data_IF_968783688208
#
_entry.id   IF_968783688208
#
_cell.length_a   1.000
_cell.length_b   1.000
_cell.length_c   1.000
_cell.angle_alpha   90.00
_cell.angle_beta   90.00
_cell.angle_gamma   90.00
#
_symmetry.space_group_name_H-M   'P 1'
#
loop_
_entity.id
_entity.type
_entity.pdbx_description
1 polymer ?
#
# COMPACT_ATOMS: atom_id res chain seq x y z
N UNK A 1 -7.79 -8.23 -25.03
CA UNK A 1 -7.57 -6.76 -24.63
C UNK A 1 -6.59 -7.47 -23.32
N UNK A 2 -5.26 -7.02 -23.31
CA UNK A 2 -4.53 -7.32 -21.95
C UNK A 2 -4.93 -6.86 -20.86
N UNK A 3 -5.15 -7.61 -19.80
CA UNK A 3 -5.63 -7.15 -18.43
C UNK A 3 -4.61 -5.40 -17.51
N UNK A 4 -5.23 -4.32 -17.27
CA UNK A 4 -4.03 -3.94 -17.00
C UNK A 4 -3.45 -4.45 -15.26
N UNK A 5 -2.75 -3.92 -15.14
CA UNK A 5 -2.14 -4.42 -13.46
C UNK A 5 -3.13 -4.29 -12.99
N UNK A 6 -3.99 -3.11 -12.51
CA UNK A 6 -4.39 -3.24 -11.51
C UNK A 6 -5.18 -4.00 -11.66
N UNK A 7 -6.22 -4.51 -12.49
CA UNK A 7 -7.42 -5.76 -12.77
C UNK A 7 -6.60 -7.00 -12.43
N UNK A 8 -5.05 -7.29 -12.70
CA UNK A 8 -4.38 -8.38 -12.06
C UNK A 8 -4.52 -8.10 -10.46
N UNK A 9 -4.27 -7.66 -9.71
CA UNK A 9 -4.44 -7.79 -7.97
C UNK A 9 -5.25 -7.01 -7.60
N UNK A 10 -7.01 -6.39 -8.16
CA UNK A 10 -7.63 -6.00 -7.57
C UNK A 10 -8.73 -7.89 -7.03
N UNK A 11 -8.68 -9.05 -7.00
CA UNK A 11 -9.06 -9.85 -6.56
C UNK A 11 -8.53 -9.66 -4.74
N UNK A 12 -6.88 -9.50 -4.88
CA UNK A 12 -6.41 -9.33 -3.69
C UNK A 12 -6.63 -8.03 -2.75
N UNK A 13 -7.19 -7.16 -3.00
CA UNK A 13 -7.75 -5.89 -2.54
C UNK A 13 -9.01 -6.53 -2.13
N UNK A 14 -10.32 -7.31 -2.22
CA UNK A 14 -11.16 -7.60 -1.59
C UNK A 14 -10.90 -8.26 -0.66
N UNK A 15 -10.20 -9.54 -0.95
CA UNK A 15 -9.90 -10.36 0.02
C UNK A 15 -9.22 -9.88 1.50
N UNK A 16 -8.11 -9.04 0.86
CA UNK A 16 -8.16 -7.91 2.37
C UNK A 16 -8.78 -7.16 2.60
N UNK A 17 -9.39 -6.87 1.83
CA UNK A 17 -11.27 -6.20 2.76
C UNK A 17 -11.96 -6.85 3.60
N UNK A 18 -12.22 -8.24 2.74
CA UNK A 18 -13.10 -9.06 3.37
C UNK A 18 -12.54 -10.07 4.83
N UNK A 19 -11.45 -9.91 4.34
CA UNK A 19 -10.38 -10.70 5.79
C UNK A 19 -10.32 -9.72 7.10
N UNK A 20 -10.01 -8.74 6.85
CA UNK A 20 -10.57 -7.72 7.62
C UNK A 20 -11.36 -7.23 8.50
N UNK A 21 -12.89 -7.41 7.64
CA UNK A 21 -14.38 -7.16 8.48
C UNK A 21 -14.31 -8.56 8.79
N UNK A 22 -14.08 -9.70 8.49
CA UNK A 22 -14.73 -10.73 8.66
C UNK A 22 -13.86 -10.80 10.17
N UNK A 23 -12.65 -10.63 10.53
CA UNK A 23 -11.83 -10.44 11.45
C UNK A 23 -12.07 -9.32 12.99
N UNK A 24 -12.48 -8.29 12.43
CA UNK A 24 -13.17 -7.43 12.93
C UNK A 24 -14.61 -7.75 13.48
N UNK A 25 -15.56 -8.39 12.96
CA UNK A 25 -16.73 -9.12 13.06
C UNK A 25 -17.01 -10.29 14.01
N UNK A 26 -15.35 -11.32 13.86
CA UNK A 26 -15.58 -12.65 14.37
C UNK A 26 -15.02 -11.49 16.10
N UNK A 27 -14.28 -10.94 16.07
CA UNK A 27 -14.21 -10.18 17.66
C UNK A 27 -14.95 -9.90 18.31
N UNK A 28 -16.14 -8.52 17.32
CA UNK A 28 -17.05 -7.90 18.38
C UNK A 28 -18.12 -9.39 18.51
N UNK A 29 -17.70 -10.39 18.07
CA UNK A 29 -19.12 -11.47 18.69
C UNK A 29 -18.32 -12.12 19.46
N UNK A 30 -17.24 -12.12 20.09
CA UNK A 30 -16.51 -13.11 20.31
C UNK A 30 -17.32 -13.66 21.96
N UNK A 31 -17.78 -12.77 22.76
CA UNK A 31 -19.06 -12.70 23.99
C UNK A 31 -19.88 -13.30 23.50
N UNK A 32 -20.29 -13.53 22.58
CA UNK A 32 -21.89 -14.28 21.99
C UNK A 32 -20.92 -15.67 21.35
N UNK A 33 -20.16 -16.13 20.85
CA UNK A 33 -20.13 -16.91 20.78
C UNK A 33 -19.42 -17.89 21.63
N UNK A 34 -18.96 -17.39 22.79
CA UNK A 34 -18.76 -17.92 23.96
C UNK A 34 -19.54 -18.83 24.68
N UNK A 35 -20.74 -17.37 24.86
CA UNK A 35 -21.63 -18.05 25.40
C UNK A 35 -23.14 -18.58 24.68
N UNK A 36 -23.18 -19.15 23.55
CA UNK A 36 -24.08 -19.48 22.68
C UNK A 36 -23.43 -20.41 21.57
N UNK A 37 -22.39 -20.41 21.02
CA UNK A 37 -21.72 -21.05 20.41
C UNK A 37 -21.28 -20.09 18.87
N UNK A 38 -20.82 -20.90 17.61
CA UNK A 38 -21.13 -20.65 16.27
C UNK A 38 -21.90 -19.92 15.68
N UNK A 39 -22.99 -21.01 15.98
CA UNK A 39 -24.45 -20.91 15.70
C UNK A 39 -25.18 -19.16 16.11
N UNK A 40 -24.33 -18.63 16.79
CA UNK A 40 -25.18 -17.27 17.06
C UNK A 40 -24.15 -15.86 16.57
N UNK A 41 -23.13 -16.49 15.80
CA UNK A 41 -22.96 -15.25 14.72
C UNK A 41 -23.38 -14.94 13.73
N UNK A 42 -24.67 -16.07 13.31
CA UNK A 42 -25.84 -15.92 12.77
C UNK A 42 -26.86 -15.57 12.73
N UNK A 43 -27.21 -15.22 14.25
CA UNK A 43 -28.61 -14.51 14.60
C UNK A 43 -28.22 -12.81 15.20
N UNK A 44 -27.31 -12.96 15.70
CA UNK A 44 -27.03 -11.56 16.33
C UNK A 44 -26.33 -10.19 15.00
N UNK A 45 -27.36 -9.81 14.80
CA UNK A 45 -27.13 -8.71 13.47
C UNK A 45 -26.55 -7.27 13.86
N UNK A 46 -26.58 -6.89 15.54
CA UNK A 46 -26.42 -5.61 15.67
C UNK A 46 -25.20 -5.31 15.38
N UNK A 47 -24.06 -6.08 15.28
CA UNK A 47 -22.52 -5.87 15.14
C UNK A 47 -22.14 -5.37 13.78
N UNK A 48 -23.25 -6.05 13.05
CA UNK A 48 -23.24 -6.36 11.35
C UNK A 48 -23.08 -5.04 10.72
N UNK A 49 -23.71 -3.88 11.44
CA UNK A 49 -23.83 -2.33 10.96
C UNK A 49 -22.74 -1.21 11.16
N UNK A 50 -22.25 -1.27 12.41
CA UNK A 50 -20.76 -0.72 12.25
C UNK A 50 -19.46 -1.27 11.52
N UNK A 51 -19.61 -2.41 11.17
CA UNK A 51 -18.62 -3.17 10.13
C UNK A 51 -18.99 -3.10 8.97
N UNK A 52 -20.58 -2.94 8.48
CA UNK A 52 -20.52 -3.03 6.64
C UNK A 52 -20.67 -1.34 6.54
N UNK A 53 -20.43 -0.37 7.53
CA UNK A 53 -20.33 1.04 7.64
C UNK A 53 -18.56 1.06 7.22
N UNK A 54 -18.15 0.48 8.10
CA UNK A 54 -16.61 0.90 8.26
C UNK A 54 -16.09 0.11 6.70
N UNK A 55 -16.77 -0.71 5.80
CA UNK A 55 -16.36 -1.52 5.11
C UNK A 55 -16.54 -1.02 3.65
N UNK A 56 -17.80 0.10 3.65
CA UNK A 56 -18.22 1.22 2.60
C UNK A 56 -16.94 2.53 2.93
N UNK A 57 -17.19 2.94 3.67
CA UNK A 57 -15.94 3.90 3.74
C UNK A 57 -14.60 3.43 3.56
N UNK A 58 -13.95 2.77 4.14
CA UNK A 58 -12.61 2.37 3.44
C UNK A 58 -12.69 1.92 2.38
N UNK A 59 -14.16 0.98 1.69
CA UNK A 59 -13.88 1.30 -0.12
C UNK A 59 -13.91 2.42 -0.80
N UNK A 60 -14.79 3.34 -0.41
CA UNK A 60 -15.43 4.45 -1.29
C UNK A 60 -13.47 5.40 -0.69
N UNK A 61 -13.16 5.53 0.67
CA UNK A 61 -11.95 6.33 0.36
C UNK A 61 -10.68 5.76 -0.29
N UNK A 62 -10.23 4.38 -0.19
CA UNK A 62 -9.21 4.38 -1.43
C UNK A 62 -9.73 4.18 -2.61
N UNK A 63 -10.84 4.22 -3.04
CA UNK A 63 -11.34 4.59 -4.66
C UNK A 63 -11.13 5.76 -4.64
N UNK A 64 -10.97 6.95 -3.79
CA UNK A 64 -10.82 9.09 -4.05
C UNK A 64 -9.06 8.99 -3.92
N UNK A 65 -8.73 8.01 -3.10
CA UNK A 65 -7.19 8.47 -2.89
C UNK A 65 -6.48 8.27 -4.05
N UNK A 66 -6.12 9.82 -4.82
CA UNK A 66 -4.91 9.97 -5.69
C UNK A 66 -3.44 9.09 -5.49
N UNK A 67 -2.77 8.74 -6.45
CA UNK A 67 -1.65 7.74 -6.59
C UNK A 67 -0.64 8.52 -5.46
N UNK A 68 -0.95 10.02 -5.38
CA UNK A 68 0.15 11.08 -4.87
C UNK A 68 -0.34 10.65 -3.33
N UNK A 69 -1.52 10.59 -3.75
CA UNK A 69 -2.04 10.48 -1.50
C UNK A 69 -1.38 9.16 -0.87
N UNK A 70 -2.13 8.46 -1.73
CA UNK A 70 -1.00 6.59 -1.49
C UNK A 70 0.24 6.95 -1.34
N UNK A 71 1.18 7.29 -2.09
CA UNK A 71 2.52 7.40 -1.94
C UNK A 71 2.86 8.51 -0.73
N UNK A 72 2.08 9.30 -0.33
CA UNK A 72 2.41 10.42 1.04
C UNK A 72 2.28 9.14 2.33
N UNK A 73 1.52 8.45 2.30
CA UNK A 73 1.06 7.29 3.36
C UNK A 73 2.24 6.86 3.50
N UNK A 74 2.54 6.01 2.26
CA UNK A 74 4.03 5.31 2.01
C UNK A 74 5.11 5.59 2.43
N UNK A 75 5.21 6.63 1.95
CA UNK A 75 6.83 7.41 2.30
C UNK A 75 7.01 8.47 3.24
N UNK A 76 5.98 8.60 4.11
CA UNK A 76 5.67 9.83 4.72
C UNK A 76 6.70 11.46 4.74
N UNK A 77 6.02 12.15 2.97
CA UNK A 77 6.40 12.68 2.70
C UNK A 77 5.08 13.51 2.02
N UNK A 78 5.45 14.81 2.63
CA UNK A 78 4.42 15.43 1.82
C UNK A 78 4.59 16.59 0.70
N UNK A 79 6.08 16.77 0.32
CA UNK A 79 6.60 17.06 -1.26
C UNK A 79 7.73 16.05 -1.53
N UNK A 80 7.48 15.69 -3.08
CA UNK A 80 8.10 14.86 -3.56
C UNK A 80 8.12 13.06 -3.06
N UNK A 81 6.92 12.94 -2.68
CA UNK A 81 6.23 11.77 -2.00
C UNK A 81 7.05 10.66 -3.25
N UNK A 82 7.01 10.76 -4.25
CA UNK A 82 6.90 9.40 -5.58
C UNK A 82 8.49 9.07 -5.48
N UNK A 83 8.72 7.83 -5.46
CA UNK A 83 10.26 7.46 -5.08
C UNK A 83 11.27 8.40 -6.17
N UNK A 84 10.70 7.68 -7.26
CA UNK A 84 11.24 8.42 -8.88
C UNK A 84 11.57 10.02 -8.91
N UNK A 85 11.19 10.35 -7.48
CA UNK A 85 11.35 12.01 -7.25
C UNK A 85 12.69 12.11 -6.48
N UNK A 86 13.92 10.97 -6.28
CA UNK A 86 14.68 10.97 -5.48
C UNK A 86 15.63 9.78 -6.28
N UNK A 87 15.32 9.32 -7.72
CA UNK A 87 16.18 8.56 -8.96
C UNK A 87 17.27 9.18 -8.48
N UNK A 88 17.60 10.17 -8.98
CA UNK A 88 19.21 10.29 -9.52
C UNK A 88 19.76 11.16 -8.26
N UNK A 89 19.31 11.66 -7.37
CA UNK A 89 20.00 12.90 -6.51
C UNK A 89 20.50 11.83 -5.23
N UNK A 90 19.49 10.38 -4.76
CA UNK A 90 19.92 9.23 -3.90
C UNK A 90 19.36 8.21 -4.26
N UNK A 91 18.82 7.32 -4.92
CA UNK A 91 19.15 5.90 -5.14
C UNK A 91 20.25 5.57 -6.23
N UNK A 92 20.34 6.64 -7.39
CA UNK A 92 21.57 6.38 -8.44
C UNK A 92 22.81 6.49 -7.86
N UNK A 93 22.77 7.18 -6.67
CA UNK A 93 24.30 6.99 -5.75
C UNK A 93 24.85 5.85 -4.69
N UNK A 94 23.27 5.63 -4.44
CA UNK A 94 23.03 4.68 -2.83
C UNK A 94 23.42 3.38 -3.31
N UNK A 95 22.55 2.69 -4.52
CA UNK A 95 22.59 1.40 -5.26
C UNK A 95 24.18 0.88 -5.71
N UNK A 96 24.84 -0.03 -5.57
CA UNK A 96 26.19 -0.26 -5.74
C UNK A 96 25.83 -1.34 -7.35
N UNK A 97 24.66 -0.97 -7.72
CA UNK A 97 24.36 -2.09 -9.05
C UNK A 97 23.79 -0.55 -10.31
N UNK A 98 24.74 0.25 -9.66
CA UNK A 98 24.74 1.52 -10.78
C UNK A 98 26.14 2.42 -10.79
N UNK A 99 26.35 2.44 -11.74
CA UNK A 99 27.38 3.37 -12.60
C UNK A 99 27.02 4.73 -12.99
N UNK A 100 27.20 5.63 -11.81
CA UNK A 100 26.46 7.11 -12.10
C UNK A 100 26.91 7.35 -13.87
N UNK A 101 28.52 7.47 -13.61
CA UNK A 101 29.02 7.79 -14.75
C UNK A 101 28.44 7.17 -16.25
N UNK A 102 28.24 5.91 -16.24
CA UNK A 102 27.63 5.70 -16.88
C UNK A 102 25.90 5.46 -17.58
N UNK A 103 25.21 5.91 -16.32
CA UNK A 103 24.03 6.12 -16.65
C UNK A 103 23.81 7.53 -16.99
N UNK A 104 24.87 8.39 -16.82
CA UNK A 104 24.90 9.96 -17.20
C UNK A 104 25.33 10.19 -18.79
N UNK A 105 26.09 8.65 -19.23
CA UNK A 105 26.26 8.74 -20.51
C UNK A 105 25.05 8.19 -21.25
N UNK A 106 24.14 7.27 -21.14
CA UNK A 106 23.10 6.77 -21.06
C UNK A 106 22.15 7.61 -21.40
N UNK A 107 22.05 8.70 -20.35
CA UNK A 107 20.91 9.69 -20.28
C UNK A 107 21.49 11.52 -21.26
N UNK A 108 22.26 10.81 -21.58
CA UNK A 108 23.26 12.12 -22.60
C UNK A 108 22.96 13.72 -22.29
N UNK A 109 22.88 13.56 -20.86
CA UNK A 109 22.32 14.66 -19.67
C UNK A 109 22.88 15.23 -18.15
N UNK A 110 23.15 15.77 -17.82
CA UNK A 110 23.05 15.79 -16.36
C UNK A 110 21.91 15.55 -15.66
N UNK A 111 22.00 15.09 -14.36
CA UNK A 111 21.08 14.69 -13.96
C UNK A 111 20.59 15.74 -13.28
N UNK A 112 19.45 15.93 -12.99
CA UNK A 112 18.23 16.94 -12.63
C UNK A 112 18.31 16.74 -10.71
N UNK A 113 18.41 17.81 -10.80
CA UNK A 113 18.18 18.54 -8.62
C UNK A 113 16.97 18.10 -8.46
N UNK A 114 16.22 19.39 -9.27
CA UNK A 114 14.37 18.91 -8.57
C UNK A 114 13.73 17.72 -8.93
N UNK A 115 13.04 17.49 -7.37
CA UNK A 115 12.73 16.05 -7.51
C UNK A 115 11.55 15.85 -8.68
N UNK A 116 10.56 16.61 -8.89
CA UNK A 116 9.57 16.63 -10.11
C UNK A 116 10.31 16.45 -11.46
N UNK A 117 11.41 16.99 -11.82
CA UNK A 117 12.04 16.66 -13.03
C UNK A 117 13.22 15.17 -13.17
N UNK A 118 13.66 14.90 -11.66
CA UNK A 118 13.67 13.61 -11.47
C UNK A 118 12.83 12.39 -11.57
N UNK A 119 11.81 12.64 -11.33
CA UNK A 119 10.79 11.45 -11.39
C UNK A 119 10.09 11.74 -12.67
N UNK A 120 10.33 12.53 -13.53
CA UNK A 120 9.79 12.81 -15.19
C UNK A 120 10.99 11.83 -15.62
N UNK A 121 12.26 12.41 -15.08
CA UNK A 121 13.03 11.60 -16.27
C UNK A 121 13.82 9.87 -16.00
N UNK A 122 13.25 9.75 -14.80
CA UNK A 122 13.00 8.51 -14.33
C UNK A 122 11.80 7.43 -15.39
N UNK A 123 10.68 8.47 -15.51
CA UNK A 123 9.26 7.80 -15.53
C UNK A 123 9.87 7.73 -17.24
N UNK A 124 10.31 8.40 -17.89
CA UNK A 124 10.74 8.15 -19.22
C UNK A 124 11.88 7.30 -19.56
N UNK A 125 12.66 6.90 -18.55
CA UNK A 125 13.54 5.38 -18.52
C UNK A 125 12.84 4.60 -18.28
N UNK A 126 12.18 4.24 -17.54
CA UNK A 126 11.23 3.22 -16.86
C UNK A 126 9.83 3.10 -18.39
N UNK A 127 9.64 3.74 -19.18
CA UNK A 127 8.98 3.74 -20.24
C UNK A 127 9.65 2.80 -21.62
N UNK A 128 11.02 2.83 -21.02
CA UNK A 128 11.71 2.38 -22.31
C UNK A 128 12.07 0.51 -21.67
N UNK A 129 11.66 0.24 -20.49
CA UNK A 129 11.63 -1.13 -19.92
C UNK A 129 10.47 -1.38 -19.35
N UNK A 130 9.56 -0.50 -19.54
CA UNK A 130 7.97 -1.49 -19.02
C UNK A 130 7.74 -2.72 -19.22
N UNK A 131 8.10 -3.06 -20.07
CA UNK A 131 7.70 -4.35 -21.27
C UNK A 131 8.33 -5.61 -20.23
N UNK A 132 9.38 -5.50 -19.65
CA UNK A 132 10.40 -6.30 -19.00
C UNK A 132 9.95 -6.97 -17.97
N UNK A 133 9.85 -8.78 -17.91
CA UNK A 133 9.22 -9.62 -16.89
C UNK A 133 9.38 -9.03 -15.31
N UNK A 134 10.80 -8.81 -15.45
CA UNK A 134 11.12 -8.34 -13.91
C UNK A 134 10.66 -6.56 -13.41
N UNK A 135 10.74 -5.97 -14.49
CA UNK A 135 9.81 -4.67 -14.18
C UNK A 135 8.33 -4.73 -13.83
N UNK A 136 7.58 -4.94 -14.65
CA UNK A 136 6.21 -5.87 -14.81
C UNK A 136 5.70 -6.16 -13.37
N UNK A 137 6.96 -7.52 -12.65
CA UNK A 137 6.53 -8.01 -11.49
C UNK A 137 6.70 -6.75 -10.58
N UNK A 138 7.78 -6.23 -10.47
CA UNK A 138 8.25 -4.99 -9.19
C UNK A 138 7.02 -3.95 -9.35
N UNK A 139 6.69 -3.53 -10.35
CA UNK A 139 5.45 -2.69 -10.90
C UNK A 139 3.97 -3.26 -10.18
N UNK A 140 3.62 -4.20 -10.08
CA UNK A 140 3.03 -4.99 -9.68
C UNK A 140 2.80 -4.98 -8.12
N UNK A 141 3.93 -5.30 -7.66
CA UNK A 141 4.09 -5.63 -6.41
C UNK A 141 4.09 -4.43 -5.06
N UNK A 142 4.74 -3.50 -6.25
CA UNK A 142 4.68 -2.10 -5.33
C UNK A 142 2.96 -1.39 -5.21
N UNK A 143 2.32 -1.62 -6.64
CA UNK A 143 1.10 -1.11 -6.39
C UNK A 143 0.36 -1.78 -5.72
N UNK A 144 0.10 -3.13 -6.01
CA UNK A 144 -0.42 -4.20 -4.69
C UNK A 144 -0.35 -3.41 -2.98
N UNK A 145 1.23 -3.68 -3.43
CA UNK A 145 1.98 -3.20 -1.39
C UNK A 145 1.13 -1.55 -0.84
N UNK A 146 1.45 -0.89 -2.34
CA UNK A 146 1.06 0.60 -1.52
C UNK A 146 -0.79 0.66 -1.57
N UNK A 147 -1.12 0.10 -2.71
CA UNK A 147 -2.51 0.21 -2.29
C UNK A 147 -3.08 -0.73 -0.91
N UNK A 148 -2.64 -2.00 -0.53
CA UNK A 148 -2.45 -2.57 0.93
C UNK A 148 -2.23 -1.45 1.91
N UNK A 149 -1.20 -0.51 2.06
CA UNK A 149 -0.62 0.09 3.14
C UNK A 149 -1.48 1.43 3.25
N UNK A 150 -2.36 1.82 2.16
CA UNK A 150 -3.66 3.00 1.89
C UNK A 150 -4.49 2.70 2.74
N UNK A 151 -5.42 1.18 2.73
CA UNK A 151 -5.96 0.41 3.10
C UNK A 151 -6.16 0.05 4.42
N UNK A 152 -4.82 -0.19 5.26
CA UNK A 152 -4.40 -0.55 6.07
C UNK A 152 -4.70 0.61 7.66
N UNK A 153 -3.99 2.09 6.85
CA UNK A 153 -4.81 3.39 7.40
C UNK A 153 -5.69 3.10 7.55
N UNK A 154 -6.65 3.16 6.55
CA UNK A 154 -8.25 3.09 6.99
C UNK A 154 -8.87 2.51 7.26
N UNK A 155 -8.08 1.42 7.48
CA UNK A 155 -8.79 0.08 8.53
C UNK A 155 -8.54 1.13 9.47
N UNK A 156 -7.24 1.45 10.49
CA UNK A 156 -7.13 1.46 11.20
C UNK A 156 -8.50 2.93 11.65
N UNK A 157 -7.95 3.96 10.90
CA UNK A 157 -9.05 4.80 11.22
C UNK A 157 -11.21 4.27 11.07
N UNK A 158 -10.91 3.86 10.24
CA UNK A 158 -12.95 2.98 10.40
C UNK A 158 -13.22 2.08 11.06
N UNK A 159 -12.66 0.90 10.81
CA UNK A 159 -12.26 0.11 11.52
C UNK A 159 -11.95 -0.12 13.18
N UNK A 160 -10.97 0.89 13.26
CA UNK A 160 -10.53 1.53 14.50
C UNK A 160 -11.72 2.09 15.49
N UNK A 161 -12.37 2.96 14.79
CA UNK A 161 -13.72 3.61 15.37
C UNK A 161 -14.48 2.51 15.74
N UNK A 162 -14.86 1.78 14.46
CA UNK A 162 -15.91 1.03 14.92
C UNK A 162 -15.69 -0.11 16.02
N UNK A 163 -14.45 -0.40 15.94
CA UNK A 163 -14.26 -1.10 17.64
C UNK A 163 -14.38 -0.87 18.42
N UNK A 164 -14.12 0.16 18.70
CA UNK A 164 -14.39 1.00 20.37
C UNK A 164 -16.50 0.62 20.57
N UNK A 165 -16.88 0.53 19.42
CA UNK A 165 -18.24 0.53 19.64
C UNK A 165 -19.04 -0.89 19.52
N UNK A 166 -18.14 -1.54 18.81
CA UNK A 166 -18.68 -3.47 18.82
C UNK A 166 -18.19 -4.12 19.55
N UNK A 167 -17.14 -3.73 19.78
CA UNK A 167 -16.42 -5.18 20.58
C UNK A 167 -16.59 -4.33 22.71
N UNK A 168 -17.35 -4.99 22.82
CA UNK A 168 -17.57 -5.17 24.98
C UNK A 168 -16.47 -4.75 25.40
N UNK A 169 -15.02 -5.36 25.39
CA UNK A 169 -13.86 -5.55 26.34
C UNK A 169 -13.05 -4.22 25.65
N UNK A 170 -12.67 -3.04 26.15
CA UNK A 170 -11.97 -1.99 25.84
C UNK A 170 -10.80 -2.50 25.75
N UNK A 171 -10.16 -3.82 26.22
CA UNK A 171 -8.95 -3.77 26.48
C UNK A 171 -8.36 -4.75 25.15
N UNK A 172 -9.66 -5.54 24.10
CA UNK A 172 -9.70 -6.19 23.19
C UNK A 172 -9.38 -5.22 22.24
N UNK A 173 -10.45 -3.91 22.26
CA UNK A 173 -10.51 -3.32 21.61
C UNK A 173 -8.99 -2.53 21.18
N UNK A 174 -7.96 -2.21 22.14
CA UNK A 174 -7.55 -1.10 22.21
C UNK A 174 -6.46 -2.33 21.55
N UNK A 175 -6.45 -3.95 21.89
CA UNK A 175 -5.11 -4.76 21.01
C UNK A 175 -5.64 -4.95 19.59
N UNK A 176 -6.92 -4.87 19.60
CA UNK A 176 -7.17 -4.89 17.89
C UNK A 176 -6.76 -3.45 17.22
N UNK A 177 -6.37 -2.79 17.72
CA UNK A 177 -6.18 -0.90 17.28
C UNK A 177 -4.81 -1.62 17.31
N UNK A 178 -3.98 -1.77 17.97
CA UNK A 178 -3.00 -2.25 17.95
C UNK A 178 -2.09 -3.03 17.00
N UNK A 179 -3.26 -4.05 16.79
CA UNK A 179 -3.22 -5.13 15.28
C UNK A 179 -3.19 -4.01 14.31
N UNK A 180 -4.04 -3.37 14.16
CA UNK A 180 -4.45 -2.38 12.72
C UNK A 180 -3.48 -1.60 12.60
N UNK A 181 -2.61 -1.15 13.83
CA UNK A 181 -1.72 -0.26 13.78
C UNK A 181 0.07 -0.94 13.17
N UNK A 182 0.06 -2.09 13.79
CA UNK A 182 1.24 -2.96 13.13
C UNK A 182 1.32 -3.29 11.98
N UNK A 183 -0.19 -3.57 11.09
CA UNK A 183 -0.57 -4.19 10.00
C UNK A 183 -0.23 -2.76 9.03
N UNK A 184 -0.33 -1.72 9.29
CA UNK A 184 -0.27 -0.26 8.52
C UNK A 184 1.29 -0.29 8.60
N UNK A 185 2.42 -0.65 9.76
CA UNK A 185 3.48 0.01 9.77
C UNK A 185 4.18 -1.06 8.58
N UNK A 186 3.71 -2.42 8.68
CA UNK A 186 4.16 -3.49 7.96
C UNK A 186 4.01 -3.31 6.38
N UNK A 187 2.84 -3.11 5.98
CA UNK A 187 2.48 -2.72 4.50
C UNK A 187 2.98 -1.68 4.38
N UNK A 188 3.09 -0.16 4.74
CA UNK A 188 4.07 0.80 4.49
C UNK A 188 5.51 0.39 4.32
N UNK A 189 5.94 -0.49 4.99
CA UNK A 189 7.37 -1.05 4.97
C UNK A 189 7.60 -1.43 3.35
N UNK A 190 6.41 -2.80 3.54
CA UNK A 190 6.77 -3.35 2.29
C UNK A 190 6.73 -2.60 1.07
N UNK A 191 5.75 -1.91 0.89
CA UNK A 191 5.46 -0.77 -0.34
C UNK A 191 6.58 0.18 -0.54
N UNK A 192 7.15 0.61 0.80
CA UNK A 192 8.56 1.49 0.40
C UNK A 192 9.63 0.93 -0.47
N UNK A 193 9.64 -0.54 0.54
CA UNK A 193 11.00 -1.12 -0.42
C UNK A 193 10.85 -1.47 -1.98
N UNK A 194 9.66 -1.95 -1.80
CA UNK A 194 9.59 -2.06 -3.48
C UNK A 194 9.20 -0.99 -4.33
N UNK A 195 9.01 -0.25 -4.15
CA UNK A 195 8.83 1.46 -5.05
C UNK A 195 10.48 1.79 -5.07
N UNK A 196 11.26 1.91 -3.94
CA UNK A 196 12.91 2.17 -4.12
C UNK A 196 13.50 0.55 -5.15
N UNK A 197 13.12 -0.40 -4.91
CA UNK A 197 13.08 -1.38 -6.03
C UNK A 197 12.94 -1.32 -6.84
N UNK A 198 11.90 -0.78 -7.87
CA UNK A 198 11.27 -0.36 -8.86
C UNK A 198 12.11 0.38 -9.30
N UNK A 199 12.48 1.96 -8.39
CA UNK A 199 13.42 2.68 -9.17
C UNK A 199 14.74 2.31 -9.50
N UNK A 200 15.44 1.48 -8.31
CA UNK A 200 16.49 1.27 -8.78
C UNK A 200 16.96 0.08 -9.59
N UNK A 201 15.98 -0.93 -10.08
CA UNK A 201 16.17 -1.78 -11.09
C UNK A 201 16.16 -1.48 -12.48
N UNK A 202 15.38 0.02 -12.83
CA UNK A 202 15.45 0.54 -14.03
C UNK A 202 16.34 1.16 -13.90
N UNK A 203 17.14 2.17 -13.11
CA UNK A 203 18.26 2.80 -12.93
C UNK A 203 19.43 1.86 -13.28
N UNK A 204 19.31 0.57 -12.92
CA UNK A 204 20.64 -0.40 -12.91
C UNK A 204 20.58 -1.10 -14.47
N UNK A 205 19.05 -1.21 -15.03
CA UNK A 205 19.29 -1.64 -16.60
C UNK A 205 19.59 -0.66 -17.53
N UNK A 206 20.13 0.43 -16.55
CA UNK A 206 20.31 1.68 -17.87
C UNK A 206 21.87 2.34 -17.67
N UNK A 207 22.27 1.84 -16.33
CA UNK A 207 23.79 2.51 -15.91
C UNK A 207 24.66 0.95 -15.22
N UNK A 208 23.93 0.04 -15.22
CA UNK A 208 24.77 -1.48 -14.83
C UNK A 208 25.68 -1.67 -15.77
#
# INVERSE_FOLDING_TARGET
MAKSLKDQYRSYIWLIIAFNSVFLYTIAQADVIELAGLRAIFTDIGNLVPVGIAVVIATVLNGVLSPTAKARLVFLRWHDALPGCRAFSQYAQSDPRIDPAKLRAAIGQNFPTNGIDQNRMWYQLYRTVETESRIVTLHKDFLLTRDYASLSILFLVSYGSASLYAISSSRVAIIYIGGLALQYVITRQAAAHYGVRLVTTVLALKGG
#
